data_IF_679855589491
#
_entry.id   IF_679855589491
#
_cell.length_a   1.000
_cell.length_b   1.000
_cell.length_c   1.000
_cell.angle_alpha   90.00
_cell.angle_beta   90.00
_cell.angle_gamma   90.00
#
_symmetry.space_group_name_H-M   'P 1'
#
loop_
_entity.id
_entity.type
_entity.pdbx_description
1 polymer ?
#
# COMPACT_ATOMS: atom_id res chain seq x y z
N UNK A 1 -8.20 -2.27 33.00
CA UNK A 1 -6.54 -2.17 32.72
C UNK A 1 -6.62 -0.70 32.39
N UNK A 2 -5.55 0.26 32.55
CA UNK A 2 -5.24 1.62 32.20
C UNK A 2 -5.13 1.63 31.16
N UNK A 3 -5.82 2.93 30.42
CA UNK A 3 -5.53 2.84 28.99
C UNK A 3 -4.52 3.63 29.35
N UNK A 4 -3.41 2.99 28.33
CA UNK A 4 -1.71 3.83 29.08
C UNK A 4 -1.97 4.85 27.57
N UNK A 5 -2.93 5.91 27.39
CA UNK A 5 -2.49 7.37 26.75
C UNK A 5 -1.15 7.81 27.50
N UNK A 6 -0.48 8.24 25.60
CA UNK A 6 1.22 8.34 26.03
C UNK A 6 1.02 9.83 25.27
N UNK A 7 1.67 10.86 25.43
CA UNK A 7 1.26 12.77 25.17
C UNK A 7 2.64 12.80 24.20
N UNK A 8 2.30 12.67 22.66
CA UNK A 8 3.47 13.59 22.10
C UNK A 8 3.64 14.42 21.80
N UNK A 9 4.71 15.21 21.74
CA UNK A 9 5.28 16.42 21.38
C UNK A 9 5.97 16.64 20.56
N UNK A 10 5.58 17.83 19.28
CA UNK A 10 6.65 17.90 17.62
C UNK A 10 6.35 19.42 17.77
N UNK A 11 7.86 19.67 17.72
CA UNK A 11 7.97 20.91 17.03
C UNK A 11 7.61 21.12 15.35
N UNK A 12 7.08 21.82 14.85
CA UNK A 12 6.74 22.31 13.70
C UNK A 12 6.47 23.52 12.90
N UNK A 13 6.64 23.88 11.93
CA UNK A 13 6.93 25.82 11.80
C UNK A 13 5.05 25.83 11.73
N UNK A 14 5.22 27.44 11.54
CA UNK A 14 4.07 27.55 11.32
C UNK A 14 3.21 27.50 9.63
N UNK A 15 3.84 27.63 8.97
CA UNK A 15 3.66 26.90 7.62
C UNK A 15 3.73 25.90 7.47
N UNK A 16 4.16 24.69 8.28
CA UNK A 16 3.17 23.54 7.77
C UNK A 16 1.67 22.94 8.83
N UNK A 17 1.83 23.59 9.71
CA UNK A 17 0.96 23.72 10.55
C UNK A 17 -0.32 24.60 9.78
N UNK A 18 -0.18 25.41 9.09
CA UNK A 18 -1.04 25.88 8.40
C UNK A 18 -1.79 25.33 7.09
N UNK A 19 -0.48 24.47 6.41
CA UNK A 19 -0.71 23.63 5.48
C UNK A 19 -1.89 22.23 5.96
N UNK A 20 -1.62 21.43 7.70
CA UNK A 20 -2.53 20.91 7.89
C UNK A 20 -3.60 21.19 8.30
N UNK A 21 -3.94 22.14 8.50
CA UNK A 21 -5.26 23.12 9.17
C UNK A 21 -5.84 23.20 7.22
N UNK A 22 -5.51 23.34 6.51
CA UNK A 22 -5.85 23.68 5.17
C UNK A 22 -6.32 22.61 4.59
N UNK A 23 -5.92 21.49 4.52
CA UNK A 23 -5.85 20.55 4.53
C UNK A 23 -7.22 19.24 5.18
N UNK A 24 -6.97 19.70 6.33
CA UNK A 24 -8.38 19.36 7.20
C UNK A 24 -9.63 20.14 7.50
N UNK A 25 -9.63 21.48 6.59
CA UNK A 25 -10.60 21.84 6.27
C UNK A 25 -11.45 21.90 5.02
N UNK A 26 -10.55 21.04 4.39
CA UNK A 26 -10.95 20.63 3.10
C UNK A 26 -11.59 18.98 2.95
N UNK A 27 -11.09 17.83 4.33
CA UNK A 27 -10.89 16.86 3.92
C UNK A 27 -11.60 16.28 5.40
N UNK A 28 -12.78 15.85 5.35
CA UNK A 28 -13.98 16.03 6.66
C UNK A 28 -13.30 14.79 7.29
N UNK A 29 -12.82 13.55 7.21
CA UNK A 29 -12.15 12.56 7.53
C UNK A 29 -11.82 12.16 8.59
N UNK A 30 -11.17 13.41 9.02
CA UNK A 30 -10.63 13.50 9.87
C UNK A 30 -10.53 14.76 11.51
N UNK A 31 -11.07 14.29 12.27
CA UNK A 31 -11.97 14.89 13.63
C UNK A 31 -11.12 16.08 13.95
N UNK A 32 -9.44 16.07 13.83
CA UNK A 32 -8.39 17.27 14.38
C UNK A 32 -6.96 16.36 13.98
N UNK A 33 -6.67 18.16 14.50
CA UNK A 33 -5.02 17.57 14.36
C UNK A 33 -3.99 15.83 14.68
N UNK A 34 -4.31 15.96 15.61
CA UNK A 34 -3.92 15.08 16.46
C UNK A 34 -4.47 13.53 15.92
N UNK A 35 -5.69 13.58 15.28
CA UNK A 35 -6.22 12.25 14.59
C UNK A 35 -5.26 11.90 13.70
N UNK A 36 -5.45 12.65 12.88
CA UNK A 36 -4.96 13.32 11.73
C UNK A 36 -3.33 12.66 11.38
N UNK A 37 -2.32 13.07 12.21
CA UNK A 37 -0.98 12.85 12.61
C UNK A 37 -0.61 11.37 12.89
N UNK A 38 -1.96 11.19 14.03
CA UNK A 38 -1.98 9.73 14.34
C UNK A 38 -1.74 8.54 13.41
N UNK A 39 -2.97 9.23 12.53
CA UNK A 39 -3.50 7.94 11.61
C UNK A 39 -2.35 7.82 10.12
N UNK A 40 -1.90 8.97 9.90
CA UNK A 40 -0.72 9.19 8.89
C UNK A 40 0.69 8.33 9.52
N UNK A 41 0.83 8.85 10.52
CA UNK A 41 2.12 7.99 11.24
C UNK A 41 1.84 6.02 11.04
N UNK A 42 0.93 5.90 11.79
CA UNK A 42 0.34 4.56 11.65
C UNK A 42 -0.02 3.52 10.41
N UNK A 43 0.09 4.29 9.54
CA UNK A 43 -0.88 4.06 7.87
C UNK A 43 1.11 4.13 7.42
N UNK A 44 1.94 5.41 7.32
CA UNK A 44 3.00 5.17 7.27
C UNK A 44 3.84 4.06 7.56
N UNK A 45 3.76 3.65 9.03
CA UNK A 45 4.48 2.71 9.26
C UNK A 45 3.83 1.09 8.76
N UNK A 46 3.06 0.78 8.61
CA UNK A 46 2.22 -0.38 8.32
C UNK A 46 2.66 -0.28 6.84
N UNK A 47 2.62 0.56 6.09
CA UNK A 47 2.80 0.27 5.11
C UNK A 47 4.78 -0.16 4.38
N UNK A 48 5.21 0.47 5.32
CA UNK A 48 6.82 0.36 5.48
C UNK A 48 7.05 -0.92 5.83
N UNK A 49 5.95 -1.59 7.08
CA UNK A 49 6.08 -2.97 7.30
C UNK A 49 5.48 -4.38 6.26
N UNK A 50 5.01 -4.26 5.45
CA UNK A 50 4.13 -4.95 4.37
C UNK A 50 5.45 -4.93 3.57
N UNK A 51 5.89 -3.85 3.45
CA UNK A 51 7.15 -3.92 1.63
C UNK A 51 6.13 -3.15 0.82
N UNK A 52 5.40 -2.86 1.03
CA UNK A 52 4.70 -2.09 -0.18
C UNK A 52 5.00 -0.52 -0.60
N UNK A 53 5.48 -0.10 0.42
CA UNK A 53 5.38 1.43 -0.05
C UNK A 53 6.97 2.20 0.96
N UNK A 54 7.91 2.30 -0.23
CA UNK A 54 8.85 3.13 0.32
C UNK A 54 8.87 4.74 0.52
N UNK A 55 8.59 5.68 0.59
CA UNK A 55 8.90 7.07 0.48
C UNK A 55 7.91 8.05 -0.55
N UNK A 56 8.13 7.61 -1.51
CA UNK A 56 7.04 7.55 -2.80
C UNK A 56 6.15 6.35 -3.28
N UNK A 57 5.21 7.06 -4.04
CA UNK A 57 4.16 5.62 -4.53
C UNK A 57 5.25 4.90 -5.82
N UNK A 58 6.78 4.23 -5.67
CA UNK A 58 7.27 3.56 -6.33
C UNK A 58 7.17 1.97 -6.16
N UNK A 59 7.04 1.77 -6.77
CA UNK A 59 6.58 0.04 -7.29
C UNK A 59 8.13 -0.31 -7.21
N UNK A 60 8.62 -1.38 -5.88
CA UNK A 60 9.79 -1.69 -5.78
C UNK A 60 9.10 -2.99 -6.72
N UNK A 61 9.98 -3.08 -8.20
CA UNK A 61 10.18 -3.92 -9.00
C UNK A 61 11.29 -4.98 -8.57
N UNK A 62 11.38 -6.05 -8.64
CA UNK A 62 12.32 -6.80 -8.56
C UNK A 62 13.93 -6.18 -9.38
N UNK A 63 15.02 -6.34 -9.03
CA UNK A 63 15.77 -5.79 -9.35
C UNK A 63 16.42 -6.45 -10.74
N UNK A 64 15.97 -7.75 -11.09
CA UNK A 64 15.91 -8.63 -12.52
C UNK A 64 15.39 -7.90 -14.11
N UNK A 65 14.09 -7.55 -13.04
CA UNK A 65 12.52 -7.22 -13.97
C UNK A 65 13.06 -5.82 -14.35
N UNK A 66 13.44 -4.66 -13.50
CA UNK A 66 14.04 -3.09 -13.57
C UNK A 66 15.38 -3.31 -14.58
N UNK A 67 15.93 -4.10 -14.60
CA UNK A 67 17.33 -3.95 -15.50
C UNK A 67 16.67 -4.65 -17.26
N UNK A 68 15.80 -5.38 -16.84
CA UNK A 68 15.51 -5.97 -18.05
C UNK A 68 14.54 -4.78 -18.93
N UNK A 69 13.74 -4.20 -18.07
CA UNK A 69 12.71 -3.13 -18.88
C UNK A 69 13.68 -1.39 -18.93
N UNK A 70 14.89 -1.23 -18.37
CA UNK A 70 15.83 -0.59 -19.19
C UNK A 70 16.52 -0.68 -20.02
N UNK A 71 16.63 -1.80 -20.57
CA UNK A 71 17.29 -2.20 -21.77
C UNK A 71 16.52 -2.26 -22.14
N UNK A 72 15.20 -2.50 -22.52
CA UNK A 72 13.92 -2.62 -23.69
C UNK A 72 13.73 -0.81 -23.60
N UNK A 73 13.69 0.30 -22.59
CA UNK A 73 13.88 1.62 -23.20
C UNK A 73 15.03 2.02 -23.59
N UNK A 74 16.36 1.68 -23.46
CA UNK A 74 17.58 2.22 -24.09
C UNK A 74 17.45 1.46 -25.15
N UNK A 75 16.74 0.68 -25.68
CA UNK A 75 16.60 0.02 -27.00
C UNK A 75 15.64 0.51 -27.81
N UNK A 76 14.63 1.46 -27.30
CA UNK A 76 13.90 2.28 -28.30
C UNK A 76 12.65 1.24 -27.82
N UNK A 77 12.55 0.25 -27.38
CA UNK A 77 10.88 -0.54 -26.91
C UNK A 77 10.10 0.38 -26.38
N UNK A 78 10.14 1.35 -25.37
CA UNK A 78 10.12 2.19 -24.67
C UNK A 78 10.02 3.39 -24.37
N UNK A 79 9.42 4.44 -24.25
CA UNK A 79 9.59 5.93 -23.83
C UNK A 79 10.49 6.37 -22.68
N UNK A 80 9.86 5.59 -21.54
CA UNK A 80 10.10 5.24 -20.04
C UNK A 80 10.42 4.51 -19.58
N UNK A 81 10.42 4.24 -18.15
CA UNK A 81 10.49 3.33 -17.41
C UNK A 81 8.89 3.26 -17.42
N UNK A 82 8.53 4.28 -16.72
CA UNK A 82 6.75 4.63 -16.61
C UNK A 82 5.95 4.06 -17.54
N UNK A 83 5.94 4.27 -19.06
CA UNK A 83 5.45 3.87 -19.97
C UNK A 83 5.49 2.77 -20.21
N UNK A 84 6.91 1.83 -19.80
CA UNK A 84 6.96 0.32 -20.22
C UNK A 84 6.02 -0.35 -18.57
N UNK A 85 5.91 0.51 -17.93
CA UNK A 85 5.41 -0.22 -16.72
C UNK A 85 3.53 0.12 -17.20
N UNK A 86 2.96 1.26 -17.48
CA UNK A 86 1.82 1.35 -17.89
C UNK A 86 1.44 0.44 -19.10
N UNK A 87 2.24 0.26 -20.16
CA UNK A 87 1.70 -0.68 -21.10
C UNK A 87 2.26 -2.12 -20.66
N UNK A 88 2.54 -2.55 -19.77
CA UNK A 88 2.68 -3.78 -19.37
C UNK A 88 1.53 -4.28 -18.69
N UNK A 89 0.96 -3.10 -17.50
CA UNK A 89 -0.17 -3.29 -16.78
C UNK A 89 -1.27 -3.35 -17.46
N UNK A 90 -1.45 -2.43 -19.04
CA UNK A 90 -2.78 -2.29 -19.65
C UNK A 90 -2.44 -3.90 -20.50
N UNK A 91 -1.62 -4.16 -21.03
CA UNK A 91 -1.70 -5.65 -21.49
C UNK A 91 -1.86 -6.67 -20.65
N UNK A 92 -1.71 -6.78 -19.40
CA UNK A 92 -1.81 -7.78 -18.27
C UNK A 92 -3.39 -7.28 -17.87
N UNK A 93 -4.22 -6.41 -18.06
CA UNK A 93 -5.61 -6.32 -17.92
C UNK A 93 -6.10 -6.98 -19.15
N UNK A 94 -5.40 -6.32 -20.26
CA UNK A 94 -6.34 -6.80 -21.73
C UNK A 94 -6.29 -8.01 -21.72
N UNK A 95 -5.12 -9.00 -21.42
CA UNK A 95 -5.11 -10.66 -21.67
C UNK A 95 -5.84 -11.37 -20.20
N UNK A 96 -6.60 -10.45 -19.20
CA UNK A 96 -7.01 -11.22 -18.16
C UNK A 96 -6.39 -11.75 -16.93
N UNK A 97 -5.03 -11.36 -16.82
CA UNK A 97 -4.09 -11.81 -15.89
C UNK A 97 -4.74 -11.46 -14.81
N UNK A 98 -4.61 -10.24 -15.08
CA UNK A 98 -5.02 -9.32 -13.14
C UNK A 98 -6.33 -9.76 -12.71
N UNK A 99 -7.56 -10.26 -13.70
CA UNK A 99 -8.57 -10.78 -13.14
C UNK A 99 -8.46 -12.13 -12.13
N UNK A 100 -7.57 -12.97 -13.31
CA UNK A 100 -7.45 -14.37 -12.81
C UNK A 100 -6.63 -14.36 -11.79
N UNK A 101 -5.64 -13.99 -11.38
CA UNK A 101 -4.44 -13.35 -9.96
C UNK A 101 -5.37 -13.05 -9.27
N UNK A 102 -6.62 -12.02 -9.34
CA UNK A 102 -7.07 -11.96 -8.20
C UNK A 102 -8.00 -13.29 -7.90
N UNK A 103 -9.23 -13.82 -8.70
CA UNK A 103 -9.35 -15.02 -8.64
C UNK A 103 -9.20 -15.91 -7.94
N UNK A 104 -7.45 -16.43 -8.20
CA UNK A 104 -6.72 -17.55 -7.52
C UNK A 104 -6.73 -17.00 -6.14
N UNK A 105 -6.21 -15.43 -6.11
CA UNK A 105 -5.84 -15.20 -4.60
C UNK A 105 -6.89 -15.41 -3.50
N UNK A 106 -8.55 -15.26 -4.39
CA UNK A 106 -9.42 -15.32 -3.54
C UNK A 106 -9.76 -16.85 -3.05
N UNK A 107 -9.81 -17.90 -4.10
CA UNK A 107 -9.75 -19.27 -3.81
C UNK A 107 -8.74 -19.86 -2.52
N UNK A 108 -7.54 -19.24 -2.51
CA UNK A 108 -6.71 -19.21 -1.76
C UNK A 108 -6.80 -19.13 -0.14
N UNK A 109 -7.48 -18.10 -0.02
CA UNK A 109 -8.19 -16.83 0.97
C UNK A 109 -9.28 -18.16 1.20
N UNK A 110 -10.54 -18.66 1.12
CA UNK A 110 -11.61 -19.46 0.80
C UNK A 110 -11.15 -20.52 1.35
N UNK A 111 -10.09 -21.45 0.72
CA UNK A 111 -9.28 -22.92 1.38
C UNK A 111 -8.95 -22.81 2.74
N UNK A 112 -8.32 -21.64 2.73
CA UNK A 112 -7.44 -20.92 4.66
C UNK A 112 -8.80 -21.20 5.45
N UNK A 113 -9.48 -20.52 5.02
CA UNK A 113 -10.71 -20.08 6.16
C UNK A 113 -11.45 -21.42 6.62
N UNK A 114 -11.73 -22.08 5.29
CA UNK A 114 -12.28 -23.81 5.03
C UNK A 114 -11.30 -24.60 6.15
N UNK A 115 -10.64 -24.62 6.34
CA UNK A 115 -9.03 -25.45 7.09
C UNK A 115 -8.93 -24.84 7.92
N UNK A 116 -8.98 -23.27 8.34
CA UNK A 116 -8.92 -22.84 9.91
C UNK A 116 -10.27 -23.36 10.70
N UNK A 117 -11.55 -23.06 9.14
CA UNK A 117 -13.32 -23.83 10.43
C UNK A 117 -13.14 -25.33 10.75
N UNK A 118 -12.43 -26.17 10.06
CA UNK A 118 -12.20 -27.42 10.08
C UNK A 118 -10.79 -27.59 11.57
N UNK A 119 -10.68 -27.30 11.63
CA UNK A 119 -9.23 -27.28 12.22
C UNK A 119 -9.84 -26.74 14.15
N UNK A 120 -10.67 -25.55 13.84
CA UNK A 120 -11.64 -25.60 15.50
C UNK A 120 -12.66 -26.23 15.67
N UNK A 121 -13.30 -27.16 14.83
CA UNK A 121 -14.24 -28.33 15.57
C UNK A 121 -13.74 -29.64 16.18
N UNK A 122 -12.14 -29.57 15.51
CA UNK A 122 -11.38 -31.06 16.01
C UNK A 122 -11.27 -30.45 17.40
N UNK A 123 -11.39 -29.32 17.44
CA UNK A 123 -10.24 -29.01 19.30
C UNK A 123 -11.38 -28.81 20.08
N UNK A 124 -12.61 -28.66 19.80
CA UNK A 124 -14.42 -29.15 20.72
C UNK A 124 -14.92 -30.24 20.96
N UNK A 125 -14.16 -31.47 20.54
CA UNK A 125 -14.32 -32.57 20.39
C UNK A 125 -13.67 -33.38 21.78
#
# INVERSE_FOLDING_TARGET
MRDKTEKLTLRISKEELEEIDSFLSTNSNYTNRSEFIRLAVLEYISNLRIGIISKNNTLHVNPIIEKSLQRAVSSGYFKSLDDAYEEIINEAWRNNIISGLIEAKHKEIEKIEKTLEGEKKYDEL
#
